data_IF_653973706578
#
_entry.id   IF_653973706578
#
_cell.length_a   1.000
_cell.length_b   1.000
_cell.length_c   1.000
_cell.angle_alpha   90.00
_cell.angle_beta   90.00
_cell.angle_gamma   90.00
#
_symmetry.space_group_name_H-M   'P 1'
#
loop_
_entity.id
_entity.type
_entity.pdbx_description
1 polymer ?
#
# COMPACT_ATOMS: atom_id res chain seq x y z
N UNK A 1 8.45 18.68 10.46
CA UNK A 1 7.13 17.53 10.14
C UNK A 1 5.86 18.73 9.28
N UNK A 2 6.05 19.86 8.79
CA UNK A 2 5.13 20.37 7.92
C UNK A 2 5.25 20.31 6.61
N UNK A 3 5.92 19.45 6.35
CA UNK A 3 6.19 18.81 5.06
C UNK A 3 4.92 17.11 4.41
N UNK A 4 5.19 16.76 5.59
CA UNK A 4 4.76 15.68 5.42
C UNK A 4 3.24 15.72 5.16
N UNK A 5 2.63 15.81 6.11
CA UNK A 5 0.92 16.89 5.78
C UNK A 5 0.64 17.31 4.17
N UNK A 6 1.55 18.22 3.89
CA UNK A 6 1.43 18.98 2.30
C UNK A 6 1.36 17.58 1.25
N UNK A 7 2.05 16.78 1.95
CA UNK A 7 2.16 15.59 0.50
C UNK A 7 1.30 14.32 0.84
N UNK A 8 0.74 14.44 1.62
CA UNK A 8 -0.62 13.00 2.36
C UNK A 8 -1.76 13.75 1.54
N UNK A 9 -2.41 14.77 1.63
CA UNK A 9 -3.18 14.85 1.10
C UNK A 9 -2.75 15.22 -1.19
N UNK A 10 -1.90 15.46 -1.22
CA UNK A 10 -1.71 16.19 -2.59
C UNK A 10 -2.02 14.96 -3.42
N UNK A 11 -2.83 14.72 -4.77
CA UNK A 11 -2.92 14.04 -5.99
C UNK A 11 -1.79 12.95 -6.11
N UNK A 12 -0.82 13.58 -5.90
CA UNK A 12 0.49 12.97 -6.17
C UNK A 12 0.69 11.62 -5.28
N UNK A 13 0.39 11.57 -4.24
CA UNK A 13 0.07 10.39 -3.75
C UNK A 13 -1.54 9.47 -3.87
N UNK A 14 -2.18 9.91 -4.45
CA UNK A 14 -3.31 8.83 -5.01
C UNK A 14 -2.93 7.57 -5.84
N UNK A 15 -3.23 6.29 -5.41
CA UNK A 15 -3.19 5.41 -6.68
C UNK A 15 -4.60 5.26 -6.84
N UNK A 16 -4.84 4.64 -8.05
CA UNK A 16 -5.66 3.86 -8.29
C UNK A 16 -5.63 2.28 -8.37
N UNK A 17 -6.35 1.96 -7.63
CA UNK A 17 -6.08 0.36 -7.38
C UNK A 17 -7.73 -0.16 -8.00
N UNK A 18 -7.62 -1.94 -8.51
CA UNK A 18 -8.86 -2.67 -8.40
C UNK A 18 -9.42 -2.71 -7.22
N UNK A 19 -10.72 -2.89 -7.08
CA UNK A 19 -11.64 -2.67 -5.65
C UNK A 19 -11.01 -3.95 -4.61
N UNK A 20 -10.62 -5.14 -4.93
CA UNK A 20 -9.80 -6.19 -4.25
C UNK A 20 -8.56 -5.71 -3.76
N UNK A 21 -7.91 -4.87 -4.90
CA UNK A 21 -6.61 -4.08 -4.14
C UNK A 21 -6.58 -3.69 -3.13
N UNK A 22 -7.98 -2.08 -3.25
CA UNK A 22 -8.09 -0.82 -2.46
C UNK A 22 -8.85 -1.72 -1.27
N UNK A 23 -9.32 -2.43 -0.91
CA UNK A 23 -9.45 -3.09 0.00
C UNK A 23 -8.46 -3.24 0.78
N UNK A 24 -7.66 -4.42 0.06
CA UNK A 24 -6.33 -4.59 0.68
C UNK A 24 -5.47 -4.16 1.52
N UNK A 25 -5.36 -3.02 0.66
CA UNK A 25 -4.20 -1.26 0.63
C UNK A 25 -4.51 -0.65 2.18
N UNK A 26 -5.79 -0.87 2.01
CA UNK A 26 -6.48 0.37 2.53
C UNK A 26 -6.58 -0.46 4.22
N UNK A 27 -6.84 -1.59 4.73
CA UNK A 27 -7.11 -2.86 5.37
C UNK A 27 -5.49 -3.31 6.04
N UNK A 28 -4.34 -2.45 5.42
CA UNK A 28 -2.93 -2.98 5.85
C UNK A 28 -2.55 -4.62 5.34
N UNK A 29 -3.69 -4.87 4.85
CA UNK A 29 -3.57 -6.35 4.50
C UNK A 29 -2.62 -6.26 3.13
N UNK A 30 -2.51 -5.43 2.05
CA UNK A 30 -1.36 -5.94 0.92
C UNK A 30 -0.40 -4.54 0.96
N UNK A 31 0.29 -4.82 0.47
CA UNK A 31 1.93 -3.99 0.85
C UNK A 31 2.69 -3.96 -0.11
N UNK A 32 4.11 -3.26 -0.05
CA UNK A 32 4.58 -3.17 -1.62
C UNK A 32 6.22 -3.34 -0.48
N UNK A 33 7.03 -4.38 -1.18
CA UNK A 33 8.43 -4.41 -0.46
C UNK A 33 9.26 -3.62 -1.58
N UNK A 34 10.23 -2.86 -1.04
CA UNK A 34 11.35 -2.12 -2.22
C UNK A 34 12.13 -3.41 -2.84
N UNK A 35 12.36 -3.81 -3.96
CA UNK A 35 13.19 -4.38 -4.26
C UNK A 35 14.92 -3.43 -5.17
N UNK A 36 15.82 -4.35 -5.29
CA UNK A 36 16.62 -3.75 -5.21
C UNK A 36 16.71 -2.77 -6.86
N UNK A 37 15.57 -3.11 -7.53
CA UNK A 37 15.31 -1.95 -8.44
C UNK A 37 14.28 -0.86 -8.70
N UNK A 38 14.66 0.49 -8.90
CA UNK A 38 13.98 1.67 -8.30
C UNK A 38 12.49 0.98 -9.31
N UNK A 39 11.34 1.91 -8.49
CA UNK A 39 10.14 1.61 -8.71
C UNK A 39 9.41 0.32 -8.64
N UNK A 40 9.93 -0.83 -8.53
CA UNK A 40 10.10 -1.99 -8.57
C UNK A 40 9.96 -2.46 -7.24
N UNK A 41 8.48 -3.44 -7.16
CA UNK A 41 8.50 -3.61 -5.84
C UNK A 41 7.78 -5.28 -5.71
N UNK A 42 8.31 -5.76 -4.32
CA UNK A 42 7.64 -7.15 -4.01
C UNK A 42 6.23 -7.03 -3.67
N UNK A 43 4.91 -7.37 -4.07
CA UNK A 43 3.88 -7.49 -3.93
C UNK A 43 3.50 -8.56 -2.34
N UNK A 44 3.48 -8.18 -1.14
CA UNK A 44 2.86 -8.97 0.33
C UNK A 44 1.84 -8.75 0.80
N UNK A 45 1.06 -9.86 0.80
CA UNK A 45 -0.12 -9.79 1.10
C UNK A 45 -0.32 -10.75 2.59
N UNK A 46 -1.06 -11.05 3.19
CA UNK A 46 -1.79 -11.63 4.70
C UNK A 46 -3.06 -11.60 4.54
N UNK A 47 -3.34 -13.03 5.24
CA UNK A 47 -4.82 -13.65 5.42
C UNK A 47 -4.73 -14.28 4.30
N UNK A 48 -6.06 -15.22 4.38
CA UNK A 48 -6.28 -16.66 3.84
C UNK A 48 -6.84 -15.94 2.50
N UNK A 49 -7.12 -14.71 2.42
CA UNK A 49 -7.87 -14.15 0.88
C UNK A 49 -6.67 -14.13 -0.31
N UNK A 50 -6.03 -13.51 0.74
CA UNK A 50 -5.02 -12.68 -0.43
C UNK A 50 -3.59 -13.75 -0.97
N UNK A 51 -3.78 -14.40 0.07
CA UNK A 51 -2.91 -16.09 -0.88
C UNK A 51 -3.16 -16.54 -1.90
N UNK A 52 -4.88 -16.73 -1.71
CA UNK A 52 -5.53 -17.49 -2.85
C UNK A 52 -5.34 -16.99 -4.13
N UNK A 53 -5.52 -15.25 -4.34
CA UNK A 53 -5.49 -14.72 -5.64
C UNK A 53 -4.18 -14.21 -5.74
N UNK A 54 -3.08 -14.60 -5.45
CA UNK A 54 -1.56 -13.61 -6.10
C UNK A 54 -0.98 -15.32 -6.90
N UNK A 55 -1.46 -14.97 -8.17
CA UNK A 55 -0.63 -15.54 -9.00
C UNK A 55 0.86 -15.79 -8.78
N UNK A 56 1.35 -16.80 -8.59
CA UNK A 56 3.16 -17.17 -9.07
C UNK A 56 3.78 -15.99 -9.74
N UNK A 57 3.51 -15.98 -10.95
CA UNK A 57 3.80 -15.24 -11.68
C UNK A 57 3.82 -13.67 -11.29
N UNK A 58 3.11 -13.35 -10.25
CA UNK A 58 2.64 -11.61 -10.14
C UNK A 58 3.08 -11.08 -9.11
N UNK A 59 4.35 -11.96 -8.43
CA UNK A 59 5.01 -11.12 -6.70
C UNK A 59 5.58 -9.98 -6.56
N UNK A 60 5.62 -9.66 -8.13
CA UNK A 60 6.34 -8.17 -8.54
C UNK A 60 5.79 -7.51 -9.02
N UNK A 61 5.45 -5.87 -9.02
CA UNK A 61 5.28 -4.96 -9.81
C UNK A 61 6.15 -3.79 -9.82
N UNK A 62 6.01 -3.29 -11.16
CA UNK A 62 7.29 -2.05 -11.29
C UNK A 62 5.97 -0.97 -11.40
N UNK A 63 6.43 0.32 -11.27
CA UNK A 63 5.87 1.58 -11.47
C UNK A 63 6.57 2.08 -12.93
N UNK A 64 5.47 2.09 -13.59
CA UNK A 64 6.28 2.94 -14.52
C UNK A 64 5.01 3.92 -15.66
N UNK A 65 5.40 5.32 -15.93
CA UNK A 65 4.83 5.96 -16.93
C UNK A 65 4.24 5.30 -18.03
N UNK A 66 2.80 5.43 -18.39
CA UNK A 66 1.96 4.99 -19.36
C UNK A 66 1.65 6.08 -20.50
N UNK A 67 1.61 7.15 -19.85
CA UNK A 67 0.89 8.25 -20.48
C UNK A 67 1.01 9.27 -21.38
N UNK A 68 2.97 9.20 -21.60
CA UNK A 68 3.57 9.93 -22.03
C UNK A 68 3.94 11.17 -21.28
N UNK A 69 2.92 11.75 -20.35
CA UNK A 69 2.56 12.56 -19.75
C UNK A 69 3.93 13.28 -18.80
N UNK A 70 4.77 11.94 -18.27
CA UNK A 70 5.95 12.38 -17.35
C UNK A 70 5.18 12.22 -16.10
N UNK A 71 3.97 11.48 -15.70
CA UNK A 71 3.88 10.96 -14.54
C UNK A 71 5.09 10.53 -13.53
N UNK A 72 4.88 11.41 -12.23
CA UNK A 72 6.13 10.42 -11.48
C UNK A 72 4.63 9.08 -10.82
N UNK A 73 6.17 8.51 -10.46
CA UNK A 73 6.05 6.94 -9.73
C UNK A 73 5.43 7.53 -8.12
N UNK A 74 4.42 6.47 -7.83
CA UNK A 74 4.49 6.47 -5.98
C UNK A 74 5.57 6.77 -5.18
N UNK A 75 5.57 7.72 -4.56
CA UNK A 75 6.70 8.37 -3.47
C UNK A 75 7.17 6.69 -2.73
N UNK A 76 7.95 6.43 -3.19
CA UNK A 76 8.92 5.60 -2.44
C UNK A 76 9.26 5.06 -0.73
N UNK A 77 9.12 6.74 -0.31
CA UNK A 77 9.16 7.11 1.33
C UNK A 77 7.35 6.34 1.84
N UNK A 78 6.06 6.96 1.21
CA UNK A 78 5.27 6.58 1.43
C UNK A 78 4.90 5.06 1.64
N UNK A 79 5.46 4.88 0.44
CA UNK A 79 5.33 3.17 0.35
C UNK A 79 5.80 2.16 0.90
N UNK A 80 7.01 2.90 1.56
CA UNK A 80 7.59 2.42 2.54
C UNK A 80 7.30 2.23 4.12
N UNK A 81 6.30 3.47 4.44
CA UNK A 81 5.64 3.74 5.59
C UNK A 81 4.60 3.25 5.68
N UNK A 82 3.67 3.12 4.62
CA UNK A 82 2.74 1.86 4.51
C UNK A 82 2.97 0.23 4.83
N UNK A 83 4.04 -0.13 4.44
CA UNK A 83 4.59 -1.27 4.48
C UNK A 83 4.93 -1.57 6.00
N UNK A 84 6.05 -0.43 6.70
CA UNK A 84 6.11 -1.07 8.17
C UNK A 84 4.67 -0.56 8.54
N UNK A 85 3.91 0.16 8.97
CA UNK A 85 2.72 0.07 9.39
C UNK A 85 1.60 -1.73 9.30
N UNK A 86 1.62 -1.76 8.11
CA UNK A 86 1.63 -3.06 7.98
C UNK A 86 1.75 -4.54 8.31
N UNK A 87 3.07 -4.33 8.52
CA UNK A 87 4.03 -4.76 9.11
C UNK A 87 3.68 -5.29 10.62
N UNK A 88 3.88 -4.22 11.33
CA UNK A 88 3.70 -4.06 12.66
C UNK A 88 2.13 -4.05 13.06
N UNK A 89 1.25 -3.77 12.43
CA UNK A 89 -0.47 -4.53 12.55
C UNK A 89 -0.09 -5.56 12.07
N UNK A 90 0.52 -6.75 11.62
CA UNK A 90 -0.23 -7.77 11.02
C UNK A 90 0.96 -8.83 12.57
N UNK A 91 2.08 -8.22 12.84
CA UNK A 91 2.88 -8.68 13.77
C UNK A 91 2.22 -8.88 15.24
N UNK A 92 1.75 -7.60 15.65
CA UNK A 92 0.36 -7.21 16.53
C UNK A 92 -0.82 -8.74 16.78
N UNK A 93 -0.78 -8.75 15.86
CA UNK A 93 -2.32 -9.60 15.70
C UNK A 93 -3.28 -8.82 15.08
N UNK A 94 -2.98 -7.34 15.71
CA UNK A 94 -4.25 -6.71 15.17
C UNK A 94 -5.09 -6.22 13.97
N UNK A 95 -3.97 -7.09 12.43
CA UNK A 95 -4.41 -7.03 11.51
C UNK A 95 -5.57 -7.82 10.98
N UNK A 96 -5.89 -8.43 11.71
CA UNK A 96 -7.23 -9.50 12.08
C UNK A 96 -8.37 -9.03 12.14
N UNK A 97 -8.28 -7.22 12.85
CA UNK A 97 -9.11 -6.64 13.40
C UNK A 97 -9.20 -5.45 12.79
N UNK A 98 -9.51 -5.24 11.72
CA UNK A 98 -8.95 -3.96 10.97
C UNK A 98 -10.54 -3.24 11.35
N UNK A 99 -11.34 -2.99 11.75
CA UNK A 99 -12.38 -2.00 12.75
C UNK A 99 -11.51 -1.28 13.83
N UNK A 100 -10.14 -1.43 14.10
CA UNK A 100 -9.74 -0.33 15.62
C UNK A 100 -9.03 0.45 14.58
N UNK A 101 -8.29 0.62 13.41
CA UNK A 101 -8.36 1.62 12.36
C UNK A 101 -9.24 2.45 11.86
N UNK A 102 -10.25 1.61 11.50
CA UNK A 102 -11.62 2.60 10.77
C UNK A 102 -12.67 3.36 11.69
N UNK A 103 -12.70 2.55 13.21
CA UNK A 103 -13.17 3.47 14.03
C UNK A 103 -12.89 4.83 14.83
N UNK A 104 -11.51 4.45 14.72
CA UNK A 104 -10.63 5.11 15.44
C UNK A 104 -10.99 6.96 14.71
N UNK A 105 -10.77 6.87 12.91
CA UNK A 105 -10.92 7.89 12.16
C UNK A 105 -12.54 8.25 11.79
N UNK A 106 -13.71 8.29 12.55
CA UNK A 106 -14.89 8.27 12.57
C UNK A 106 -14.98 9.55 13.81
N UNK A 107 -14.62 10.75 13.79
CA UNK A 107 -14.73 11.81 14.65
C UNK A 107 -15.84 12.45 14.14
N UNK A 108 -16.96 12.72 14.82
CA UNK A 108 -17.93 13.96 13.88
C UNK A 108 -18.07 14.66 13.96
#
# INVERSE_FOLDING_TARGET
MQQLGDMLDSPINGMALDVAWHSGFHELKKYFEPTSQPHAYKIVGHGPSVQFYMKPDRTTVTFEDKSGGNIAPPDSRLLALHAALAKILNASGAGEYPNILSDSFREE
#
